data_IF_099251197048
#
_entry.id   IF_099251197048
#
_cell.length_a   1.000
_cell.length_b   1.000
_cell.length_c   1.000
_cell.angle_alpha   90.00
_cell.angle_beta   90.00
_cell.angle_gamma   90.00
#
_symmetry.space_group_name_H-M   'P 1'
#
loop_
_entity.id
_entity.type
_entity.pdbx_description
1 polymer ?
#
# COMPACT_ATOMS: atom_id res chain seq x y z
N UNK A 1 24.02 16.42 19.38
CA UNK A 1 22.97 15.70 20.28
C UNK A 1 23.92 14.67 21.35
N UNK A 2 22.78 13.88 22.03
CA UNK A 2 23.22 12.96 23.02
C UNK A 2 23.23 11.48 22.33
N UNK A 3 23.94 10.59 22.34
CA UNK A 3 24.19 9.02 22.34
C UNK A 3 22.86 8.54 21.55
N UNK A 4 22.44 8.54 23.48
CA UNK A 4 20.93 7.71 23.21
C UNK A 4 19.78 8.56 22.61
N UNK A 5 19.73 9.59 22.59
CA UNK A 5 18.93 10.23 21.27
C UNK A 5 18.79 9.94 19.62
N UNK A 6 20.35 9.77 19.45
CA UNK A 6 21.14 9.50 18.21
C UNK A 6 19.98 8.29 17.47
N UNK A 7 20.77 6.85 18.86
CA UNK A 7 20.38 5.48 18.58
C UNK A 7 18.97 5.26 18.90
N UNK A 8 17.73 6.22 19.67
CA UNK A 8 16.36 6.09 19.87
C UNK A 8 15.93 6.58 17.99
N UNK A 9 16.69 8.03 17.63
CA UNK A 9 16.24 8.05 16.08
C UNK A 9 16.50 6.91 15.15
N UNK A 10 17.75 6.20 15.48
CA UNK A 10 17.97 5.28 14.35
C UNK A 10 17.09 4.10 14.45
N UNK A 11 16.40 3.48 15.78
CA UNK A 11 15.67 2.69 16.07
C UNK A 11 14.26 3.06 15.48
N UNK A 12 14.03 4.36 15.42
CA UNK A 12 12.60 4.32 14.97
C UNK A 12 12.40 4.54 13.34
N UNK A 13 13.98 4.49 12.72
CA UNK A 13 13.56 4.68 11.04
C UNK A 13 13.77 3.68 11.09
N UNK A 14 14.66 2.22 11.42
CA UNK A 14 14.26 1.28 11.42
C UNK A 14 13.30 0.60 11.35
N UNK A 15 12.69 1.10 12.69
CA UNK A 15 10.69 0.37 12.80
C UNK A 15 9.81 1.17 11.59
N UNK A 16 9.99 2.00 11.31
CA UNK A 16 9.19 2.86 10.51
C UNK A 16 9.95 2.02 8.96
N UNK A 17 10.76 1.73 8.58
CA UNK A 17 11.29 1.25 6.96
C UNK A 17 10.67 -0.22 7.68
N UNK A 18 10.77 -0.99 8.17
CA UNK A 18 9.85 -2.57 8.08
C UNK A 18 8.32 -2.22 8.22
N UNK A 19 8.17 -1.13 8.74
CA UNK A 19 6.34 -0.82 8.32
C UNK A 19 6.22 -0.64 7.15
N UNK A 20 6.88 -0.22 6.30
CA UNK A 20 6.72 0.40 5.09
C UNK A 20 6.81 -0.75 3.83
N UNK A 21 8.10 -1.75 4.37
CA UNK A 21 8.23 -3.16 3.30
C UNK A 21 6.62 -3.66 3.74
N UNK A 22 6.25 -3.59 4.81
CA UNK A 22 4.61 -4.64 4.90
C UNK A 22 4.03 -3.53 4.29
N UNK A 23 3.51 -2.30 3.98
CA UNK A 23 3.02 -1.57 3.48
C UNK A 23 3.02 -1.91 1.55
N UNK A 24 4.44 -2.06 1.46
CA UNK A 24 4.67 -2.27 -0.24
C UNK A 24 4.20 -3.63 -0.67
N UNK A 25 4.00 -4.50 0.62
CA UNK A 25 3.15 -5.89 -0.01
C UNK A 25 1.93 -5.95 -0.05
N UNK A 26 1.39 -4.81 0.84
CA UNK A 26 -0.03 -4.64 0.90
C UNK A 26 -1.11 -3.85 -0.44
N UNK A 27 0.18 -3.30 -0.68
CA UNK A 27 -0.07 -2.43 -2.04
C UNK A 27 0.05 -3.43 -3.05
N UNK A 28 0.93 -4.44 -3.57
CA UNK A 28 1.26 -5.49 -4.27
C UNK A 28 0.04 -6.48 -4.12
N UNK A 29 -0.70 -6.65 -3.23
CA UNK A 29 -1.75 -7.57 -3.21
C UNK A 29 -2.84 -6.95 -3.80
N UNK A 30 -3.06 -5.48 -3.07
CA UNK A 30 -4.05 -4.53 -3.68
C UNK A 30 -4.69 -4.71 -4.88
N UNK A 31 -3.41 -4.30 -5.77
CA UNK A 31 -2.88 -4.31 -7.35
C UNK A 31 -3.47 -5.74 -7.94
N UNK A 32 -2.88 -6.45 -7.20
CA UNK A 32 -3.50 -7.82 -7.60
C UNK A 32 -4.87 -8.16 -8.02
N UNK A 33 -5.12 -7.92 -6.75
CA UNK A 33 -7.08 -8.07 -6.56
C UNK A 33 -7.67 -6.99 -7.48
N UNK A 34 -7.59 -6.25 -7.32
CA UNK A 34 -7.84 -5.40 -8.76
C UNK A 34 -7.82 -6.18 -9.95
N UNK A 35 -7.00 -6.13 -10.39
CA UNK A 35 -6.25 -6.70 -11.47
C UNK A 35 -8.02 -7.96 -11.54
N UNK A 36 -7.61 -9.05 -10.61
CA UNK A 36 -8.27 -9.94 -10.73
C UNK A 36 -9.65 -10.04 -10.28
N UNK A 37 -10.43 -8.39 -10.16
CA UNK A 37 -11.85 -7.91 -10.07
C UNK A 37 -12.07 -7.72 -11.06
N UNK A 38 -11.41 -6.65 -12.37
CA UNK A 38 -11.43 -6.59 -13.58
C UNK A 38 -11.44 -7.51 -14.66
N UNK A 39 -10.82 -9.00 -14.67
CA UNK A 39 -11.12 -10.00 -14.80
C UNK A 39 -12.22 -10.74 -14.87
N UNK A 40 -12.57 -10.88 -13.92
CA UNK A 40 -13.81 -11.48 -13.69
C UNK A 40 -14.61 -11.05 -14.11
N UNK A 41 -15.08 -9.36 -13.59
CA UNK A 41 -15.80 -8.94 -14.27
C UNK A 41 -15.95 -9.26 -15.93
N UNK A 42 -15.03 -8.92 -16.44
CA UNK A 42 -15.10 -9.05 -18.03
C UNK A 42 -15.92 -10.22 -18.42
N UNK A 43 -15.14 -11.31 -17.54
CA UNK A 43 -15.83 -13.09 -17.52
C UNK A 43 -17.32 -13.06 -17.36
N UNK A 44 -18.01 -12.54 -16.17
CA UNK A 44 -19.29 -12.17 -16.07
C UNK A 44 -20.22 -11.52 -17.00
N UNK A 45 -19.72 -10.51 -17.67
CA UNK A 45 -20.55 -9.77 -18.33
C UNK A 45 -20.24 -10.47 -20.07
N UNK A 46 -19.42 -11.58 -20.42
CA UNK A 46 -19.42 -12.24 -21.76
C UNK A 46 -20.22 -13.93 -21.39
N UNK A 47 -20.64 -13.97 -20.19
CA UNK A 47 -21.96 -14.98 -19.83
C UNK A 47 -22.94 -15.02 -20.04
N UNK A 48 -23.74 -15.74 -18.96
CA UNK A 48 -25.15 -15.49 -19.46
C UNK A 48 -26.07 -14.30 -18.63
N UNK A 49 -26.81 -13.68 -19.29
CA UNK A 49 -27.42 -12.58 -18.42
C UNK A 49 -27.83 -12.52 -17.04
N UNK A 50 -27.54 -13.99 -16.56
CA UNK A 50 -27.93 -14.29 -15.00
C UNK A 50 -26.58 -13.78 -14.11
N UNK A 51 -25.55 -13.63 -14.52
CA UNK A 51 -24.26 -13.42 -13.85
C UNK A 51 -24.08 -11.44 -13.82
N UNK A 52 -24.80 -11.19 -14.26
CA UNK A 52 -25.13 -9.83 -14.18
C UNK A 52 -24.36 -8.74 -12.86
N UNK A 53 -25.23 -9.39 -11.98
CA UNK A 53 -24.94 -9.19 -10.73
C UNK A 53 -23.44 -9.61 -10.25
N UNK A 54 -22.63 -10.57 -10.39
CA UNK A 54 -21.12 -10.87 -10.25
C UNK A 54 -20.52 -9.99 -11.03
N UNK A 55 -20.23 -9.36 -12.04
CA UNK A 55 -19.94 -8.73 -12.72
C UNK A 55 -19.90 -7.17 -12.13
N UNK A 56 -20.67 -7.08 -11.30
CA UNK A 56 -20.69 -5.63 -10.39
C UNK A 56 -20.38 -5.63 -9.66
N UNK A 57 -19.99 -7.20 -8.46
CA UNK A 57 -19.62 -7.24 -7.29
C UNK A 57 -18.04 -7.42 -7.72
N UNK A 58 -17.92 -7.58 -9.01
CA UNK A 58 -16.49 -7.77 -9.54
C UNK A 58 -15.67 -6.55 -9.38
N UNK A 59 -16.36 -5.37 -9.99
CA UNK A 59 -16.15 -3.96 -10.28
C UNK A 59 -16.24 -3.56 -8.87
N UNK A 60 -17.44 -3.62 -7.97
CA UNK A 60 -16.90 -3.09 -6.55
C UNK A 60 -15.98 -3.35 -6.25
N UNK A 61 -15.34 -4.72 -6.26
CA UNK A 61 -13.82 -5.30 -5.10
C UNK A 61 -12.82 -4.46 -6.00
N UNK A 62 -13.26 -4.46 -7.76
CA UNK A 62 -11.48 -3.91 -8.02
C UNK A 62 -11.48 -2.36 -7.87
N UNK A 63 -12.53 -1.97 -7.90
CA UNK A 63 -12.25 -0.27 -7.50
C UNK A 63 -12.15 -0.20 -6.28
N UNK A 64 -12.45 -0.97 -4.79
CA UNK A 64 -12.33 -0.94 -3.58
C UNK A 64 -10.37 -1.29 -3.52
N UNK A 65 -10.30 -2.10 -4.42
CA UNK A 65 -8.40 -2.65 -4.12
C UNK A 65 -8.17 -1.42 -4.80
N UNK A 66 -8.07 -1.30 -6.04
CA UNK A 66 -7.68 0.12 -6.40
C UNK A 66 -7.63 1.38 -5.29
N UNK A 67 -8.20 1.59 -5.00
CA UNK A 67 -8.39 2.49 -3.69
C UNK A 67 -7.33 2.04 -2.94
N UNK A 68 -7.20 0.88 -1.86
CA UNK A 68 -6.35 0.84 -1.20
C UNK A 68 -4.79 0.53 -1.49
N UNK A 69 -4.83 0.43 -2.80
CA UNK A 69 -3.28 0.60 -3.27
C UNK A 69 -3.04 1.93 -3.48
N UNK A 70 -3.94 2.93 -3.90
CA UNK A 70 -3.46 4.60 -4.17
C UNK A 70 -3.03 4.68 -2.51
N UNK A 71 -4.09 4.49 -1.53
CA UNK A 71 -3.73 4.64 0.01
C UNK A 71 -2.28 4.36 0.29
N UNK A 72 -2.11 3.07 0.20
CA UNK A 72 -1.02 2.14 0.52
C UNK A 72 0.56 3.51 -0.13
N UNK A 73 0.15 3.36 -1.20
CA UNK A 73 0.92 4.04 -2.18
C UNK A 73 1.35 5.46 -1.52
N UNK A 74 0.34 6.60 -1.31
CA UNK A 74 0.49 7.85 -0.68
C UNK A 74 1.22 7.56 0.46
N UNK A 75 1.20 6.58 1.51
CA UNK A 75 1.65 5.78 2.63
C UNK A 75 2.81 5.76 2.75
N UNK A 76 3.52 4.94 1.64
CA UNK A 76 4.99 4.85 1.36
C UNK A 76 5.85 5.78 0.81
N UNK A 77 5.30 6.47 -0.03
CA UNK A 77 5.92 8.15 -0.56
C UNK A 77 5.93 8.70 0.87
N UNK A 78 5.23 8.84 2.02
CA UNK A 78 5.02 10.06 2.63
C UNK A 78 5.54 9.35 4.00
N UNK A 79 5.97 7.98 4.57
CA UNK A 79 7.09 7.51 5.19
C UNK A 79 8.22 7.06 4.63
N UNK A 80 8.95 6.90 3.64
CA UNK A 80 9.84 7.34 3.19
C UNK A 80 10.16 8.43 2.98
N UNK A 81 9.64 9.49 3.19
CA UNK A 81 10.51 10.84 3.38
C UNK A 81 10.38 10.95 4.75
N UNK A 82 9.47 10.69 5.89
CA UNK A 82 9.17 11.08 6.72
C UNK A 82 10.80 9.85 7.59
N UNK A 83 12.02 8.66 6.79
CA UNK A 83 12.55 8.00 7.25
C UNK A 83 13.49 8.78 7.02
N UNK A 84 13.28 9.39 5.86
CA UNK A 84 14.68 10.00 5.08
C UNK A 84 14.83 11.43 6.07
N UNK A 85 14.22 12.08 6.66
CA UNK A 85 14.15 13.03 7.63
C UNK A 85 15.16 13.20 9.42
N UNK A 86 14.55 11.78 9.38
CA UNK A 86 14.73 11.12 10.87
C UNK A 86 16.53 10.62 10.72
N UNK A 87 16.76 10.16 9.38
CA UNK A 87 18.44 9.88 9.22
C UNK A 87 19.11 11.23 9.09
N UNK A 88 18.51 11.93 8.07
CA UNK A 88 19.44 13.43 8.29
C UNK A 88 19.15 14.00 9.55
N UNK A 89 18.49 14.17 10.38
CA UNK A 89 18.32 14.76 11.88
C UNK A 89 19.21 13.68 12.53
N UNK A 90 19.68 12.58 12.60
CA UNK A 90 20.46 12.39 13.32
C UNK A 90 21.97 11.54 12.95
N UNK A 91 22.57 12.59 11.27
CA UNK A 91 23.61 12.74 10.55
C UNK A 91 24.15 14.28 11.21
N UNK A 92 23.18 15.69 11.42
CA UNK A 92 23.36 16.67 11.42
C UNK A 92 23.61 17.25 12.56
N UNK A 93 23.51 16.12 13.78
CA UNK A 93 23.76 16.64 15.19
C UNK A 93 24.49 15.94 15.85
#
# INVERSE_FOLDING_TARGET
>A
MSKEKKEKLIQEAGMQSMALRRIALWRGASVLFSALGILASWFAFQSEPKRVILGVISIILALFFMFASAVCHIGIRNGTANVKKILEAAEKE
#
